data_IF_724099588780
#
_entry.id   IF_724099588780
#
_cell.length_a   1.000
_cell.length_b   1.000
_cell.length_c   1.000
_cell.angle_alpha   90.00
_cell.angle_beta   90.00
_cell.angle_gamma   90.00
#
_symmetry.space_group_name_H-M   'P 1'
#
loop_
_entity.id
_entity.type
_entity.pdbx_description
1 polymer ?
#
# COMPACT_ATOMS: atom_id res chain seq x y z
N UNK A 1 -9.94 7.21 3.86
CA UNK A 1 -8.69 8.05 4.17
C UNK A 1 -8.01 8.22 3.57
N UNK A 2 -6.82 9.26 3.83
CA UNK A 2 -5.45 9.21 2.48
C UNK A 2 -4.30 9.44 3.07
N UNK A 3 -3.37 8.81 2.82
CA UNK A 3 -1.54 8.94 3.07
C UNK A 3 -1.08 9.62 2.07
N UNK A 4 -1.01 11.32 2.22
CA UNK A 4 -0.29 11.89 0.50
C UNK A 4 0.93 11.24 0.39
N UNK A 5 0.73 10.67 -0.76
CA UNK A 5 2.25 10.01 -1.00
C UNK A 5 2.37 8.51 -1.30
N UNK A 6 1.42 7.70 -0.43
CA UNK A 6 0.86 6.55 -0.90
C UNK A 6 -0.66 6.39 -1.37
N UNK A 7 -1.36 7.16 -1.31
CA UNK A 7 -2.91 6.75 -1.78
C UNK A 7 -2.74 7.70 -3.53
N UNK A 8 -3.48 6.63 -4.20
CA UNK A 8 -3.04 7.01 -5.68
C UNK A 8 -4.44 8.01 -5.44
N UNK A 9 -4.65 9.15 -6.46
CA UNK A 9 -5.33 9.91 -7.18
C UNK A 9 -6.37 9.08 -7.68
N UNK A 10 -7.54 9.21 -7.29
CA UNK A 10 -9.32 8.72 -7.22
C UNK A 10 -9.13 9.20 -8.75
N UNK A 11 -9.09 8.72 -10.32
CA UNK A 11 -10.24 8.82 -11.59
C UNK A 11 -11.38 8.49 -11.90
N UNK A 12 -11.82 9.08 -12.08
CA UNK A 12 -13.57 8.41 -13.00
C UNK A 12 -13.07 8.52 -14.18
N UNK A 13 -13.56 7.48 -14.93
CA UNK A 13 -13.18 7.30 -15.88
C UNK A 13 -15.15 7.91 -16.79
N UNK A 14 -15.21 8.82 -17.55
CA UNK A 14 -16.76 9.12 -17.88
C UNK A 14 -16.78 8.89 -19.21
N UNK A 15 -17.31 7.63 -19.16
CA UNK A 15 -17.57 7.40 -21.02
C UNK A 15 -18.84 8.36 -21.74
N UNK A 16 -19.51 9.34 -21.16
CA UNK A 16 -20.19 10.06 -21.41
C UNK A 16 -19.87 11.47 -21.71
N UNK A 17 -18.80 11.84 -21.14
CA UNK A 17 -17.98 13.06 -20.81
C UNK A 17 -16.90 13.44 -22.52
N UNK A 18 -16.77 14.42 -22.77
CA UNK A 18 -15.31 15.14 -23.10
C UNK A 18 -14.49 15.13 -22.87
N UNK A 19 -14.26 15.39 -21.29
CA UNK A 19 -12.68 14.77 -20.75
C UNK A 19 -12.86 13.51 -20.50
N UNK A 20 -12.28 12.77 -20.54
CA UNK A 20 -12.46 11.09 -20.33
C UNK A 20 -11.88 10.96 -18.88
N UNK A 21 -11.01 11.92 -18.37
CA UNK A 21 -10.89 11.24 -17.21
C UNK A 21 -10.67 12.51 -16.26
N UNK A 22 -11.63 12.59 -15.12
CA UNK A 22 -11.97 13.76 -14.14
C UNK A 22 -11.30 12.43 -12.48
N UNK A 23 -10.55 13.81 -12.01
CA UNK A 23 -10.17 13.74 -10.85
C UNK A 23 -10.99 13.60 -9.79
N UNK A 24 -11.04 12.52 -8.92
CA UNK A 24 -12.06 12.84 -8.12
C UNK A 24 -11.43 13.43 -6.63
N UNK A 25 -12.00 14.40 -5.69
CA UNK A 25 -11.34 14.66 -4.91
C UNK A 25 -12.10 14.00 -3.40
N UNK A 26 -12.15 12.81 -3.27
CA UNK A 26 -12.72 12.30 -1.96
C UNK A 26 -13.02 13.19 -0.76
N UNK A 27 -13.99 13.08 -0.44
CA UNK A 27 -14.01 14.00 1.45
C UNK A 27 -13.52 12.45 2.11
N UNK A 28 -12.31 12.89 3.07
CA UNK A 28 -11.25 12.32 3.75
C UNK A 28 -11.32 12.37 4.77
N UNK A 29 -11.94 11.85 5.99
CA UNK A 29 -12.15 12.23 7.49
C UNK A 29 -10.98 12.28 8.12
N UNK A 30 -10.11 11.56 7.53
CA UNK A 30 -8.50 11.31 8.19
C UNK A 30 -7.82 11.16 7.10
N UNK A 31 -6.49 12.38 7.31
CA UNK A 31 -5.37 12.72 6.15
C UNK A 31 -4.14 12.60 7.29
N UNK A 32 -3.30 11.55 7.12
CA UNK A 32 -2.01 11.01 7.67
C UNK A 32 -1.00 10.52 7.04
N UNK A 33 0.31 10.84 7.50
CA UNK A 33 1.44 9.91 6.75
C UNK A 33 2.06 8.45 7.67
N UNK A 34 1.48 8.18 8.41
CA UNK A 34 1.86 7.20 8.81
C UNK A 34 0.64 6.16 8.42
N UNK A 35 1.09 5.02 7.88
CA UNK A 35 0.58 3.68 7.66
C UNK A 35 -0.21 3.09 8.86
N UNK A 36 0.33 3.06 9.81
CA UNK A 36 -0.32 1.98 10.94
C UNK A 36 -1.21 2.86 11.87
N UNK A 37 -1.02 4.68 11.44
CA UNK A 37 -2.28 5.41 12.04
C UNK A 37 -3.87 4.73 10.92
N UNK A 38 -3.77 5.14 10.09
CA UNK A 38 -4.07 4.68 8.97
C UNK A 38 -4.84 3.38 9.52
N UNK A 39 -3.94 2.73 9.34
CA UNK A 39 -4.47 0.59 9.73
C UNK A 39 -5.49 0.76 11.13
N UNK A 40 -4.84 1.91 12.27
CA UNK A 40 -5.80 1.50 13.57
C UNK A 40 -7.33 2.42 13.05
N UNK A 41 -7.32 3.29 12.55
CA UNK A 41 -8.24 4.15 11.93
C UNK A 41 -9.48 2.97 11.37
N UNK A 42 -8.75 2.42 10.22
CA UNK A 42 -9.37 1.10 9.94
C UNK A 42 -10.15 -0.05 10.47
N UNK A 43 -9.52 -0.27 11.64
CA UNK A 43 -9.86 -1.35 12.20
C UNK A 43 -10.95 -0.51 13.08
N UNK A 44 -10.58 0.77 13.04
CA UNK A 44 -11.68 1.33 14.19
C UNK A 44 -13.34 1.71 13.74
N UNK A 45 -13.58 0.96 12.40
CA UNK A 45 -14.74 1.07 11.46
C UNK A 45 -14.85 2.93 11.17
N UNK A 46 -13.53 3.78 10.83
CA UNK A 46 -13.27 5.23 10.06
C UNK A 46 -13.03 5.37 8.84
N UNK A 47 -13.79 4.25 8.26
CA UNK A 47 -13.46 4.08 6.33
C UNK A 47 -12.69 3.55 6.15
N UNK A 48 -12.22 3.33 5.02
CA UNK A 48 -11.58 3.02 3.83
C UNK A 48 -10.00 3.32 3.73
N UNK A 49 -9.21 2.71 3.26
CA UNK A 49 -7.99 2.99 3.74
C UNK A 49 -6.78 2.33 2.71
N UNK A 50 -6.27 3.09 2.18
CA UNK A 50 -5.24 2.21 1.19
C UNK A 50 -3.88 1.92 1.59
N UNK A 51 -3.31 1.13 1.85
CA UNK A 51 -2.40 0.39 3.01
C UNK A 51 -1.74 -0.63 1.92
N UNK A 52 -0.56 -0.74 2.40
CA UNK A 52 0.55 -2.22 2.01
C UNK A 52 0.12 -3.69 2.24
N UNK A 53 -0.05 -4.55 1.26
CA UNK A 53 -0.25 -5.73 1.61
C UNK A 53 0.13 -6.20 2.80
N UNK A 54 1.59 -6.07 2.68
CA UNK A 54 2.38 -6.62 3.70
C UNK A 54 1.80 -5.86 5.97
N UNK A 55 1.08 -5.45 5.42
CA UNK A 55 1.03 -4.49 6.87
C UNK A 55 -0.61 -4.98 6.89
N UNK A 56 -1.56 -5.06 6.47
CA UNK A 56 -2.70 -5.71 6.24
C UNK A 56 -3.14 -7.25 6.52
N UNK A 57 -2.35 -7.81 5.68
CA UNK A 57 -2.93 -9.32 5.36
C UNK A 57 -3.54 -10.25 6.39
N UNK A 58 -2.57 -9.98 7.57
CA UNK A 58 -3.20 -10.77 8.86
C UNK A 58 -4.38 -10.22 9.33
N UNK A 59 -5.11 -9.15 9.21
CA UNK A 59 -6.34 -8.47 9.39
C UNK A 59 -7.13 -9.04 8.23
N UNK A 60 -6.49 -8.77 7.33
CA UNK A 60 -7.94 -9.49 5.98
C UNK A 60 -8.06 -10.71 6.47
N UNK A 61 -7.17 -11.73 6.68
CA UNK A 61 -7.00 -13.40 7.18
C UNK A 61 -7.91 -13.70 8.43
N UNK A 62 -7.98 -12.48 9.54
CA UNK A 62 -8.77 -12.63 10.61
C UNK A 62 -10.25 -12.24 10.54
N UNK A 63 -10.56 -11.46 9.25
CA UNK A 63 -12.05 -10.84 9.14
C UNK A 63 -12.01 -9.76 9.12
N UNK A 64 -11.18 -9.14 10.05
CA UNK A 64 -11.09 -7.59 10.82
C UNK A 64 -10.91 -6.29 9.78
N UNK A 65 -10.42 -6.77 8.53
CA UNK A 65 -10.61 -5.99 7.10
C UNK A 65 -10.85 -6.96 5.91
N UNK A 66 -12.03 -6.01 5.08
CA UNK A 66 -12.59 -7.12 3.92
C UNK A 66 -12.00 -6.05 3.07
N UNK A 67 -10.87 -6.74 1.69
CA UNK A 67 -10.49 -5.98 0.51
C UNK A 67 -11.59 -5.51 -0.20
N UNK A 68 -11.79 -4.09 -0.83
CA UNK A 68 -12.52 -3.55 -1.44
C UNK A 68 -11.94 -3.47 -2.60
N UNK A 69 -12.98 -4.67 -3.66
CA UNK A 69 -12.94 -4.79 -5.29
C UNK A 69 -12.80 -3.74 -5.82
N UNK A 70 -12.33 -2.76 -7.06
CA UNK A 70 -12.88 -2.14 -7.33
C UNK A 70 -12.74 -2.39 -9.28
N UNK A 71 -13.99 -2.31 -9.79
CA UNK A 71 -13.80 -2.63 -11.42
C UNK A 71 -12.84 -1.78 -12.17
N UNK A 72 -11.85 -2.46 -13.15
CA UNK A 72 -11.27 -1.56 -13.77
C UNK A 72 -9.64 -2.56 -13.84
N UNK A 73 -9.02 -1.87 -14.80
CA UNK A 73 -7.74 -2.56 -14.86
C UNK A 73 -6.69 -1.24 -13.72
N UNK A 74 -5.95 -1.61 -12.66
CA UNK A 74 -5.29 -0.55 -11.90
C UNK A 74 -4.18 -0.24 -12.70
N UNK A 75 -3.95 1.00 -12.87
CA UNK A 75 -2.49 1.56 -13.50
C UNK A 75 -2.21 2.00 -12.62
N UNK A 76 -1.61 1.53 -11.66
CA UNK A 76 -1.41 2.53 -10.40
C UNK A 76 -0.16 1.66 -9.69
N UNK A 77 1.57 2.49 -9.92
CA UNK A 77 2.70 1.68 -9.54
C UNK A 77 2.84 1.70 -8.55
N UNK A 78 2.89 -0.19 -8.63
CA UNK A 78 3.49 -0.84 -7.24
C UNK A 78 4.95 -0.34 -6.71
N UNK A 79 4.26 -0.10 -5.33
CA UNK A 79 5.00 0.45 -4.16
C UNK A 79 5.90 -1.06 -4.04
N UNK A 80 7.31 -0.91 -3.97
CA UNK A 80 8.58 -1.68 -3.99
C UNK A 80 9.45 -1.21 -2.85
N UNK A 81 9.80 -2.47 -1.90
CA UNK A 81 10.43 -2.13 -0.66
C UNK A 81 12.16 -2.77 -1.15
N UNK A 82 12.74 -1.55 -0.29
CA UNK A 82 14.36 -1.67 -0.99
C UNK A 82 15.05 -1.81 -0.14
N UNK A 83 15.96 -2.65 0.17
CA UNK A 83 17.13 -2.70 1.26
C UNK A 83 18.11 -1.79 0.62
N UNK A 84 18.09 -0.06 1.22
CA UNK A 84 18.91 0.65 1.23
C UNK A 84 20.77 0.58 1.76
N UNK A 85 21.34 0.53 1.51
CA UNK A 85 22.70 0.50 2.31
C UNK A 85 23.48 1.45 1.42
N UNK A 86 24.67 1.86 2.12
CA UNK A 86 26.24 2.33 1.41
C UNK A 86 27.09 1.83 0.96
N UNK A 87 27.17 2.10 -0.33
CA UNK A 87 28.37 1.22 -1.45
C UNK A 87 29.58 1.21 -0.43
N UNK A 88 30.08 -0.08 -0.02
CA UNK A 88 31.09 -0.21 0.44
C UNK A 88 32.33 -0.93 -0.27
N UNK A 89 33.79 -0.53 -0.15
CA UNK A 89 34.60 -0.66 -0.98
C UNK A 89 35.03 -2.31 -0.70
N UNK A 90 34.68 -2.51 0.72
CA UNK A 90 34.47 -3.70 1.15
C UNK A 90 33.76 -4.50 1.15
N UNK A 91 32.94 -5.45 0.91
CA UNK A 91 31.12 -6.02 0.78
C UNK A 91 31.30 -6.62 2.42
N UNK A 92 30.27 -5.94 2.97
CA UNK A 92 30.28 -5.84 4.09
C UNK A 92 29.33 -7.44 4.55
N UNK A 93 30.04 -8.49 4.81
CA UNK A 93 29.64 -10.08 4.70
C UNK A 93 28.50 -9.65 6.13
N UNK A 94 28.10 -9.45 7.36
CA UNK A 94 27.10 -9.23 8.31
C UNK A 94 26.03 -8.48 7.50
N UNK A 95 26.23 -6.87 6.97
CA UNK A 95 24.86 -6.80 5.77
C UNK A 95 24.26 -7.64 5.26
N UNK A 96 25.18 -8.08 4.37
CA UNK A 96 24.74 -9.40 2.60
C UNK A 96 24.19 -10.24 3.76
N UNK A 97 24.40 -10.56 5.03
CA UNK A 97 23.43 -11.79 5.18
C UNK A 97 22.59 -11.63 6.22
N UNK A 98 22.96 -10.40 6.01
CA UNK A 98 21.01 -10.18 7.20
C UNK A 98 20.02 -9.77 5.83
N UNK A 99 20.35 -8.94 4.79
CA UNK A 99 19.89 -8.95 3.49
C UNK A 99 19.05 -10.34 2.73
N UNK A 100 20.17 -11.54 2.85
CA UNK A 100 19.97 -12.59 2.44
C UNK A 100 18.86 -13.00 3.68
N UNK A 101 19.11 -13.32 4.68
CA UNK A 101 18.25 -13.95 5.56
C UNK A 101 16.42 -13.12 5.46
N UNK A 102 16.62 -12.01 5.34
CA UNK A 102 15.37 -10.98 5.03
C UNK A 102 14.77 -11.35 3.28
N UNK A 103 15.46 -11.82 2.61
CA UNK A 103 14.85 -12.73 1.09
C UNK A 103 14.99 -13.81 1.28
N UNK A 104 15.46 -14.74 1.94
CA UNK A 104 15.04 -15.99 3.06
C UNK A 104 13.65 -16.25 3.57
N UNK A 105 13.39 -15.55 4.28
CA UNK A 105 12.00 -15.25 5.02
C UNK A 105 11.22 -14.72 4.30
N UNK A 106 10.95 -14.71 2.77
CA UNK A 106 9.90 -14.56 1.78
C UNK A 106 8.83 -14.75 2.82
N UNK A 107 7.78 -14.02 3.13
CA UNK A 107 6.43 -13.97 3.95
C UNK A 107 5.89 -13.76 2.15
N UNK A 108 4.77 -14.15 1.63
CA UNK A 108 3.60 -13.89 0.48
C UNK A 108 3.42 -12.31 1.37
N UNK A 109 3.79 -11.62 0.82
CA UNK A 109 3.24 -9.96 1.37
C UNK A 109 1.92 -10.11 0.79
N UNK A 110 1.48 -10.96 -0.72
CA UNK A 110 0.38 -10.82 -1.32
C UNK A 110 -0.39 -11.77 -1.13
N UNK A 111 -0.70 -12.51 0.03
CA UNK A 111 -1.34 -13.62 0.28
C UNK A 111 -2.62 -13.72 0.06
N UNK A 112 -3.27 -12.49 -0.44
CA UNK A 112 -4.62 -12.33 -0.56
C UNK A 112 -5.07 -11.77 -1.63
N UNK A 113 -4.44 -11.99 -2.50
CA UNK A 113 -4.86 -11.20 -4.00
C UNK A 113 -5.51 -12.33 -4.65
#
# INVERSE_FOLDING_TARGET
>A
MIYPGLTPALRYNDIASPHPQCAIKPRTPVQANSSLLLLKAALSGQGIAWLPSYLISQHIDAGALVPLKLDGKYAYPMHSLYALYFPSKFRNPKVRSFIDFLVEENQPWNRWE
#
